data_IF_118233193438
#
_entry.id   IF_118233193438
#
_cell.length_a   1.000
_cell.length_b   1.000
_cell.length_c   1.000
_cell.angle_alpha   90.00
_cell.angle_beta   90.00
_cell.angle_gamma   90.00
#
_symmetry.space_group_name_H-M   'P 1'
#
loop_
_entity.id
_entity.type
_entity.pdbx_description
1 polymer ?
#
# COMPACT_ATOMS: atom_id res chain seq x y z
N UNK A 1 18.91 -5.33 59.78
CA UNK A 1 19.11 -4.91 58.08
C UNK A 1 18.11 -5.27 57.71
N UNK A 2 16.47 -4.42 58.30
CA UNK A 2 15.97 -3.28 57.25
C UNK A 2 15.76 -3.78 55.73
N UNK A 3 14.50 -4.31 55.42
CA UNK A 3 14.09 -3.81 53.99
C UNK A 3 13.78 -2.48 53.73
N UNK A 4 14.20 -2.21 52.32
CA UNK A 4 12.93 -1.25 51.80
C UNK A 4 12.37 -2.06 50.74
N UNK A 5 11.26 -2.45 50.13
CA UNK A 5 10.46 -1.10 49.98
C UNK A 5 9.92 -0.58 48.42
N UNK A 6 9.19 -1.44 47.62
CA UNK A 6 9.12 -1.35 46.04
C UNK A 6 8.07 0.28 46.07
N UNK A 7 8.77 0.90 45.28
CA UNK A 7 7.90 1.86 44.64
C UNK A 7 8.11 2.64 43.03
N UNK A 8 7.14 2.13 42.16
CA UNK A 8 6.54 2.59 40.99
C UNK A 8 7.37 3.22 39.86
N UNK A 9 6.93 2.28 38.73
CA UNK A 9 7.30 2.84 37.25
C UNK A 9 6.65 3.72 36.77
N UNK A 10 7.28 5.01 36.43
CA UNK A 10 6.55 6.19 35.94
C UNK A 10 5.85 5.49 34.98
N UNK A 11 4.88 4.81 34.57
CA UNK A 11 4.18 5.22 33.19
C UNK A 11 4.13 6.69 32.73
N UNK A 12 4.29 6.84 31.43
CA UNK A 12 4.46 8.05 31.07
C UNK A 12 3.11 8.08 29.99
N UNK A 13 2.41 8.93 30.47
CA UNK A 13 0.61 9.47 30.21
C UNK A 13 0.96 9.29 28.82
N UNK A 14 0.50 8.70 27.91
CA UNK A 14 0.04 8.59 26.48
C UNK A 14 -1.21 9.60 26.45
N UNK A 15 -1.08 10.66 25.77
CA UNK A 15 -2.04 11.93 25.71
C UNK A 15 -3.21 11.03 24.81
N UNK A 16 -4.38 10.81 25.78
CA UNK A 16 -5.93 10.34 25.42
C UNK A 16 -6.07 11.80 24.62
N UNK A 17 -6.17 11.27 22.74
CA UNK A 17 -7.21 11.82 22.24
C UNK A 17 -8.73 11.73 21.95
N UNK A 18 -8.77 12.90 23.19
CA UNK A 18 -10.33 12.44 23.33
C UNK A 18 -11.04 14.04 23.03
N UNK A 19 -11.66 14.30 21.92
CA UNK A 19 -12.54 15.20 21.66
C UNK A 19 -12.88 14.83 19.97
N UNK A 20 -14.00 14.89 19.47
CA UNK A 20 -15.01 15.79 20.14
C UNK A 20 -16.81 15.17 19.19
N UNK A 21 -17.54 14.67 19.78
CA UNK A 21 -19.28 14.37 19.53
C UNK A 21 -19.93 15.71 19.97
N UNK A 22 -18.95 16.96 20.05
CA UNK A 22 -19.50 18.31 20.65
C UNK A 22 -19.81 19.23 19.65
N UNK A 23 -19.08 19.36 17.83
CA UNK A 23 -18.70 20.16 17.01
C UNK A 23 -20.53 20.66 16.20
N UNK A 24 -20.98 19.54 17.03
CA UNK A 24 -22.52 19.56 16.92
C UNK A 24 -23.27 21.05 17.34
N UNK A 25 -22.67 21.39 18.31
CA UNK A 25 -22.45 22.17 19.44
C UNK A 25 -21.98 23.94 19.26
N UNK A 26 -21.02 24.07 18.18
CA UNK A 26 -20.00 24.84 17.84
C UNK A 26 -20.67 25.89 17.24
N UNK A 27 -20.87 27.89 17.63
CA UNK A 27 -21.23 28.84 16.80
C UNK A 27 -20.02 28.93 15.55
N UNK A 28 -20.37 29.09 14.69
CA UNK A 28 -20.13 30.07 13.61
C UNK A 28 -18.56 30.26 13.54
N UNK A 29 -18.74 30.78 13.90
CA UNK A 29 -17.31 31.78 14.67
C UNK A 29 -16.70 31.16 15.24
N UNK A 30 -16.62 30.41 16.38
CA UNK A 30 -16.00 28.87 16.73
C UNK A 30 -15.67 28.40 16.04
N UNK A 31 -16.20 27.10 15.21
CA UNK A 31 -15.88 27.24 13.54
C UNK A 31 -14.58 27.81 12.77
N UNK A 32 -15.00 29.03 12.06
CA UNK A 32 -14.14 30.06 11.82
C UNK A 32 -12.91 30.45 12.02
N UNK A 33 -12.81 30.15 13.24
CA UNK A 33 -11.75 30.97 14.75
C UNK A 33 -10.59 29.17 14.60
N UNK A 34 -11.45 28.04 14.36
CA UNK A 34 -10.44 26.68 14.56
C UNK A 34 -9.90 26.29 13.18
N UNK A 35 -10.93 27.03 12.49
CA UNK A 35 -10.31 26.65 10.83
C UNK A 35 -9.06 27.77 10.83
N UNK A 36 -9.33 28.55 10.83
CA UNK A 36 -8.15 29.85 10.87
C UNK A 36 -6.79 29.53 11.59
N UNK A 37 -7.05 28.93 13.16
CA UNK A 37 -5.71 28.19 13.79
C UNK A 37 -5.44 27.14 13.25
N UNK A 38 -6.05 26.24 12.21
CA UNK A 38 -5.87 24.62 11.42
C UNK A 38 -4.91 25.39 10.56
N UNK A 39 -5.71 26.14 9.82
CA UNK A 39 -4.62 26.74 8.48
C UNK A 39 -3.18 27.45 9.08
N UNK A 40 -3.21 28.30 9.46
CA UNK A 40 -1.72 28.60 10.08
C UNK A 40 -1.36 27.52 10.54
N UNK A 41 -1.58 26.29 11.39
CA UNK A 41 -0.66 25.46 12.08
C UNK A 41 -0.43 24.47 10.40
N UNK A 42 -0.96 24.46 9.87
CA UNK A 42 -0.57 23.76 8.30
C UNK A 42 0.83 24.48 7.68
N UNK A 43 0.20 26.16 7.20
CA UNK A 43 1.79 26.18 6.52
C UNK A 43 2.64 26.56 7.76
N UNK A 44 2.76 26.47 9.04
CA UNK A 44 3.65 26.35 9.76
C UNK A 44 4.46 25.15 9.49
N UNK A 45 3.87 24.32 9.36
CA UNK A 45 4.31 22.57 9.14
C UNK A 45 4.42 22.24 7.90
N UNK A 46 4.17 22.77 6.85
CA UNK A 46 4.68 23.29 5.36
C UNK A 46 6.00 23.92 5.34
N UNK A 47 5.80 24.93 6.37
CA UNK A 47 7.32 25.80 5.83
C UNK A 47 8.52 24.82 6.71
N UNK A 48 8.01 24.56 7.58
CA UNK A 48 9.30 23.31 8.43
C UNK A 48 9.80 22.34 7.93
N UNK A 49 8.38 21.35 7.13
CA UNK A 49 8.95 20.45 6.14
C UNK A 49 10.02 21.20 4.87
N UNK A 50 9.46 22.32 4.13
CA UNK A 50 10.30 22.50 3.11
C UNK A 50 11.79 23.05 3.42
N UNK A 51 12.04 23.61 4.77
CA UNK A 51 13.32 23.85 5.35
C UNK A 51 14.31 22.72 5.84
N UNK A 52 13.22 21.73 5.62
CA UNK A 52 14.04 19.99 6.29
C UNK A 52 14.45 19.28 5.30
N UNK A 53 13.10 19.78 3.79
CA UNK A 53 13.62 18.85 2.54
C UNK A 53 14.82 19.77 1.96
N UNK A 54 15.51 20.70 1.93
CA UNK A 54 16.17 21.83 1.39
C UNK A 54 18.29 21.17 2.18
N UNK A 55 17.97 20.57 3.02
CA UNK A 55 19.09 20.17 4.35
C UNK A 55 18.96 18.59 4.01
N UNK A 56 18.67 17.82 3.01
CA UNK A 56 18.55 16.59 2.62
C UNK A 56 19.25 16.03 1.19
N UNK A 57 19.45 17.13 1.02
CA UNK A 57 20.86 16.99 -0.63
C UNK A 57 21.36 15.87 -0.50
N UNK A 58 21.06 14.70 -0.60
CA UNK A 58 21.55 13.60 -1.12
C UNK A 58 20.97 12.42 -1.09
N UNK A 59 19.90 12.30 -1.83
CA UNK A 59 19.54 10.62 -2.19
C UNK A 59 18.84 11.15 -3.94
N UNK A 60 19.20 10.55 -4.51
CA UNK A 60 18.78 10.59 -5.93
C UNK A 60 17.95 9.86 -6.61
N UNK A 61 16.85 10.24 -6.37
CA UNK A 61 15.48 9.81 -6.75
C UNK A 61 15.37 10.63 -7.86
N UNK A 62 15.93 10.36 -9.06
CA UNK A 62 15.29 10.03 -10.31
C UNK A 62 14.05 9.40 -10.00
N UNK A 63 12.63 10.31 -9.96
CA UNK A 63 11.61 9.67 -10.37
C UNK A 63 11.61 8.64 -11.16
N UNK A 64 12.08 7.83 -11.48
CA UNK A 64 11.81 6.83 -12.47
C UNK A 64 10.56 6.38 -12.89
N UNK A 65 10.24 7.42 -14.59
CA UNK A 65 9.09 7.43 -15.06
C UNK A 65 8.46 6.21 -15.35
N UNK A 66 7.37 5.83 -14.91
CA UNK A 66 6.68 4.24 -15.45
C UNK A 66 6.76 4.37 -16.63
N UNK A 67 7.17 3.64 -17.05
CA UNK A 67 6.81 3.07 -18.66
C UNK A 67 5.76 3.26 -19.31
N UNK A 68 5.84 3.98 -20.78
CA UNK A 68 4.36 3.99 -21.17
C UNK A 68 3.48 2.94 -21.54
N UNK A 69 2.13 2.50 -21.47
CA UNK A 69 1.41 1.06 -21.60
C UNK A 69 1.13 1.47 -22.73
N UNK A 70 1.65 0.83 -23.30
CA UNK A 70 0.39 0.44 -25.43
C UNK A 70 -0.57 -0.51 -25.09
N UNK A 71 -1.86 0.12 -25.20
CA UNK A 71 -3.50 -1.05 -25.45
C UNK A 71 -2.61 -2.16 -26.84
N UNK A 72 -2.93 -3.26 -26.35
CA UNK A 72 -2.80 -4.25 -26.92
C UNK A 72 -4.22 -5.25 -27.20
N UNK A 73 -4.37 -5.87 -28.17
CA UNK A 73 -5.76 -6.43 -28.90
C UNK A 73 -5.01 -7.87 -29.17
N UNK A 74 -4.62 -8.62 -27.98
CA UNK A 74 -4.39 -10.06 -27.93
C UNK A 74 -4.75 -11.14 -26.91
N UNK A 75 -4.77 -12.44 -27.86
CA UNK A 75 -5.58 -13.65 -26.78
C UNK A 75 -4.35 -13.24 -25.99
N UNK A 76 -4.16 -13.51 -24.63
CA UNK A 76 -2.92 -13.94 -23.78
C UNK A 76 -3.37 -15.43 -22.92
N UNK A 77 -2.86 -16.24 -22.74
CA UNK A 77 -2.98 -17.63 -21.69
C UNK A 77 -2.18 -17.49 -20.89
N UNK A 78 -3.42 -17.82 -19.69
CA UNK A 78 -2.19 -17.76 -18.34
C UNK A 78 -2.01 -19.22 -18.03
N UNK A 79 -0.46 -19.58 -17.29
CA UNK A 79 -0.27 -21.01 -16.82
C UNK A 79 -0.17 -20.22 -15.64
N UNK A 80 -0.60 -20.93 -14.52
CA UNK A 80 -0.56 -20.97 -13.37
C UNK A 80 -0.06 -22.38 -12.96
N UNK A 81 0.74 -22.16 -11.95
CA UNK A 81 2.03 -23.48 -11.66
C UNK A 81 1.92 -23.31 -10.09
N UNK A 82 0.84 -23.07 -9.48
CA UNK A 82 1.16 -23.43 -7.70
C UNK A 82 0.22 -24.66 -7.52
N UNK A 83 0.80 -25.31 -6.40
CA UNK A 83 -0.15 -26.30 -6.04
C UNK A 83 -0.86 -25.63 -4.57
N UNK A 84 -0.12 -25.57 -3.55
CA UNK A 84 -0.50 -24.58 -2.12
C UNK A 84 0.10 -23.64 -1.82
N UNK A 85 -0.69 -22.76 -1.37
CA UNK A 85 0.25 -21.32 -1.12
C UNK A 85 -0.38 -21.41 0.17
N UNK A 86 0.73 -20.97 0.95
CA UNK A 86 0.31 -20.29 2.51
C UNK A 86 -0.42 -18.59 2.62
N UNK A 87 -1.68 -18.86 3.19
CA UNK A 87 -2.10 -17.20 2.83
C UNK A 87 -2.69 -17.16 4.90
N UNK A 88 -3.08 -16.10 4.99
CA UNK A 88 -3.24 -15.65 6.18
C UNK A 88 -4.55 -14.63 6.12
N UNK A 89 -5.97 -15.67 6.91
CA UNK A 89 -6.99 -14.94 6.53
C UNK A 89 -7.33 -13.85 7.55
N UNK A 90 -7.81 -12.80 6.98
CA UNK A 90 -8.23 -11.97 7.75
C UNK A 90 -9.47 -11.91 8.29
N UNK A 91 -10.67 -12.09 7.44
CA UNK A 91 -12.04 -12.42 8.23
C UNK A 91 -12.47 -13.32 7.10
N UNK A 92 -13.61 -14.01 7.74
CA UNK A 92 -15.11 -14.79 7.27
C UNK A 92 -16.20 -14.89 7.91
N UNK A 93 -16.77 -15.15 6.10
CA UNK A 93 -18.38 -14.76 6.51
C UNK A 93 -18.94 -15.87 6.30
N UNK A 94 -20.19 -15.85 6.04
CA UNK A 94 -21.22 -17.25 5.65
C UNK A 94 -21.17 -16.86 3.93
N UNK A 95 -21.01 -15.72 3.46
CA UNK A 95 -20.92 -15.20 2.04
C UNK A 95 -19.48 -15.18 1.58
N UNK A 96 -18.31 -15.53 2.20
CA UNK A 96 -16.90 -15.11 1.40
C UNK A 96 -15.75 -15.29 2.47
N UNK A 97 -14.84 -15.25 2.16
CA UNK A 97 -13.39 -15.30 2.70
C UNK A 97 -12.47 -14.19 2.47
N UNK A 98 -11.63 -13.43 3.37
CA UNK A 98 -10.75 -12.15 3.06
C UNK A 98 -9.55 -13.08 3.30
N UNK A 99 -8.54 -12.75 2.56
CA UNK A 99 -7.12 -13.00 3.07
C UNK A 99 -5.76 -12.45 2.58
N UNK A 100 -4.74 -12.63 3.25
CA UNK A 100 -3.70 -11.86 2.51
C UNK A 100 -2.20 -12.96 2.12
N UNK A 101 -1.22 -12.59 1.47
CA UNK A 101 -0.34 -13.70 0.91
C UNK A 101 1.05 -12.67 1.11
N UNK A 102 1.78 -13.60 1.67
CA UNK A 102 3.15 -12.90 2.19
C UNK A 102 4.27 -12.97 0.89
N UNK A 103 3.94 -14.13 -0.21
CA UNK A 103 4.65 -13.82 -1.25
C UNK A 103 3.76 -13.66 -2.74
N UNK A 104 4.50 -12.97 -3.78
CA UNK A 104 3.50 -13.03 -4.71
C UNK A 104 3.15 -13.86 -5.24
N UNK A 105 2.18 -14.07 -5.87
CA UNK A 105 1.48 -15.09 -7.04
C UNK A 105 2.41 -14.72 -8.29
N UNK A 106 3.14 -16.03 -8.62
CA UNK A 106 3.41 -16.16 -9.83
C UNK A 106 2.70 -16.93 -11.34
N UNK A 107 2.75 -16.29 -11.95
CA UNK A 107 2.58 -16.44 -13.56
C UNK A 107 3.03 -16.74 -14.38
N UNK A 108 2.78 -17.80 -15.20
CA UNK A 108 3.09 -17.80 -16.76
C UNK A 108 2.45 -17.59 -17.60
N UNK A 109 3.10 -16.63 -18.74
CA UNK A 109 2.04 -15.74 -20.02
C UNK A 109 2.55 -16.38 -21.26
N UNK A 110 1.94 -16.44 -22.01
CA UNK A 110 1.92 -16.84 -23.42
C UNK A 110 0.91 -16.02 -24.01
N UNK A 111 1.80 -15.17 -25.38
CA UNK A 111 0.41 -14.80 -26.50
C UNK A 111 1.31 -14.07 -27.26
N UNK A 112 0.97 -14.08 -28.75
CA UNK A 112 1.35 -13.68 -29.93
C UNK A 112 0.74 -12.18 -30.13
N UNK A 113 2.04 -11.31 -30.08
CA UNK A 113 1.90 -9.89 -30.58
C UNK A 113 2.49 -9.94 -31.87
N UNK A 114 1.87 -9.07 -33.29
CA UNK A 114 2.99 -9.17 -34.50
C UNK A 114 3.27 -9.87 -34.72
N UNK A 115 2.33 -11.31 -34.99
CA UNK A 115 3.07 -12.75 -35.52
C UNK A 115 4.25 -13.09 -34.72
N UNK A 116 4.73 -12.84 -33.65
CA UNK A 116 5.77 -13.19 -32.43
C UNK A 116 5.07 -13.89 -31.24
N UNK A 117 5.76 -14.93 -31.16
CA UNK A 117 5.36 -15.39 -29.49
C UNK A 117 6.06 -15.30 -28.40
N UNK A 118 4.79 -14.25 -27.54
CA UNK A 118 6.08 -13.96 -26.44
C UNK A 118 5.88 -15.01 -24.95
N UNK A 119 6.61 -15.29 -24.45
CA UNK A 119 6.44 -15.67 -22.91
C UNK A 119 7.19 -15.03 -22.06
N UNK A 120 6.64 -15.03 -20.74
CA UNK A 120 6.79 -14.09 -19.58
C UNK A 120 6.26 -14.79 -18.53
N UNK A 121 7.49 -14.56 -17.39
CA UNK A 121 7.27 -14.70 -16.27
C UNK A 121 6.18 -13.46 -15.77
N UNK A 122 5.06 -13.29 -14.84
CA UNK A 122 4.76 -12.32 -13.94
C UNK A 122 4.20 -12.35 -12.48
N UNK A 123 4.49 -11.38 -11.65
CA UNK A 123 3.60 -11.68 -10.29
C UNK A 123 2.46 -10.46 -9.98
N UNK A 124 1.47 -11.12 -9.77
CA UNK A 124 0.37 -10.35 -9.55
C UNK A 124 0.29 -9.33 -8.66
N UNK A 125 -0.08 -7.91 -8.65
CA UNK A 125 0.57 -6.71 -8.06
C UNK A 125 -0.90 -6.15 -7.90
N UNK A 126 -2.35 -6.21 -8.84
CA UNK A 126 -3.84 -6.23 -8.32
C UNK A 126 -4.59 -7.00 -8.92
N UNK A 127 -6.09 -7.15 -8.37
CA UNK A 127 -7.00 -7.36 -9.42
C UNK A 127 -8.36 -6.12 -8.89
N UNK A 128 -9.05 -6.01 -9.89
CA UNK A 128 -10.01 -5.31 -9.56
C UNK A 128 -11.40 -6.00 -10.11
N UNK A 129 -12.38 -6.09 -9.85
CA UNK A 129 -13.90 -6.62 -10.18
C UNK A 129 -14.22 -5.88 -11.10
N UNK A 130 -14.73 -6.08 -12.25
CA UNK A 130 -15.14 -4.84 -13.16
C UNK A 130 -16.86 -4.82 -12.79
N UNK A 131 -18.08 -3.83 -13.26
CA UNK A 131 -19.27 -4.15 -13.29
C UNK A 131 -19.50 -5.03 -13.94
N UNK A 132 -19.15 -5.24 -15.05
CA UNK A 132 -19.92 -6.54 -15.97
C UNK A 132 -19.60 -7.94 -15.43
N UNK A 133 -18.68 -8.26 -14.42
CA UNK A 133 -18.63 -9.86 -13.59
C UNK A 133 -16.79 -9.83 -14.29
N UNK A 134 -16.31 -9.34 -14.93
CA UNK A 134 -15.50 -9.93 -15.60
C UNK A 134 -14.37 -9.24 -14.36
N UNK A 135 -13.20 -9.65 -14.19
CA UNK A 135 -12.03 -9.25 -13.75
C UNK A 135 -10.32 -8.29 -14.68
N UNK A 136 -10.00 -7.17 -13.82
CA UNK A 136 -8.26 -7.00 -14.47
C UNK A 136 -7.57 -7.03 -13.43
N UNK A 137 -6.62 -7.31 -14.34
CA UNK A 137 -5.30 -7.90 -13.44
C UNK A 137 -4.24 -7.36 -13.65
N UNK A 138 -3.70 -6.42 -12.64
CA UNK A 138 -2.35 -6.01 -13.14
C UNK A 138 -1.51 -6.87 -12.65
N UNK A 139 -0.15 -6.70 -13.85
CA UNK A 139 1.06 -8.10 -13.47
C UNK A 139 2.29 -6.95 -13.60
N UNK A 140 3.37 -7.73 -13.24
CA UNK A 140 4.55 -7.20 -12.77
C UNK A 140 5.56 -7.88 -13.67
N UNK A 141 5.81 -8.06 -14.77
CA UNK A 141 7.00 -8.96 -15.82
C UNK A 141 8.40 -9.32 -14.78
N UNK A 142 8.83 -10.59 -14.60
CA UNK A 142 9.92 -10.74 -13.58
C UNK A 142 11.20 -11.05 -14.32
N UNK A 143 11.84 -11.20 -14.25
CA UNK A 143 12.82 -11.43 -15.07
C UNK A 143 13.15 -13.07 -14.97
N UNK A 144 12.90 -14.20 -16.11
CA UNK A 144 13.14 -15.27 -15.98
C UNK A 144 14.57 -15.60 -15.09
N UNK A 145 14.36 -16.50 -13.97
CA UNK A 145 15.15 -17.15 -13.19
C UNK A 145 15.98 -18.14 -14.12
N UNK A 146 17.52 -17.50 -14.41
CA UNK A 146 19.04 -18.26 -14.65
C UNK A 146 18.43 -19.67 -14.39
N UNK A 147 18.18 -20.86 -14.85
CA UNK A 147 17.60 -22.19 -14.72
C UNK A 147 19.63 -22.84 -13.73
N UNK A 148 19.50 -23.07 -12.55
CA UNK A 148 20.90 -23.66 -11.98
C UNK A 148 21.58 -24.54 -13.18
N UNK A 149 22.91 -24.24 -12.93
CA UNK A 149 23.62 -25.11 -13.74
C UNK A 149 24.11 -26.28 -12.91
N UNK A 150 23.01 -27.42 -12.89
CA UNK A 150 23.53 -28.42 -12.24
C UNK A 150 25.13 -28.99 -12.64
#
# INVERSE_FOLDING_TARGET
MLRPSESEKEDKPCKERNNNMKDYQKTKAQLIEELEATRRQLTKLESELAKKEGLSENQDKTVASRPIRKEIHAAIEFIADFDIIEAKGINLSEGGICFELDEDLPFEMQFTLDGTRHRHRAHLIWVKRLPNGGYRFGLEFVQPEPYPII
#
